data_IF_624742091997
#
_entry.id   IF_624742091997
#
_cell.length_a   1.000
_cell.length_b   1.000
_cell.length_c   1.000
_cell.angle_alpha   90.00
_cell.angle_beta   90.00
_cell.angle_gamma   90.00
#
_symmetry.space_group_name_H-M   'P 1'
#
loop_
_entity.id
_entity.type
_entity.pdbx_description
1 polymer ?
#
# COMPACT_ATOMS: atom_id res chain seq x y z
N UNK A 1 16.03 12.26 -9.31
CA UNK A 1 14.68 13.24 -10.43
C UNK A 1 15.09 12.68 -11.68
N UNK A 2 15.75 12.37 -11.99
CA UNK A 2 16.60 12.45 -13.75
C UNK A 2 15.86 11.99 -14.95
N UNK A 3 14.77 10.64 -14.34
CA UNK A 3 14.08 9.97 -15.47
C UNK A 3 12.95 10.57 -16.39
N UNK A 4 12.49 11.51 -15.89
CA UNK A 4 11.41 12.47 -16.37
C UNK A 4 11.69 13.71 -17.18
N UNK A 5 13.19 13.93 -17.31
CA UNK A 5 13.39 15.12 -17.64
C UNK A 5 13.91 14.63 -19.38
N UNK A 6 13.31 15.64 -20.44
CA UNK A 6 13.23 15.47 -21.75
C UNK A 6 12.29 13.91 -21.88
N UNK A 7 11.45 14.03 -21.45
CA UNK A 7 10.82 12.66 -21.98
C UNK A 7 8.74 13.36 -21.85
N UNK A 8 8.16 12.70 -23.05
CA UNK A 8 6.83 13.60 -23.04
C UNK A 8 5.73 13.75 -21.76
N UNK A 9 6.21 12.96 -20.83
CA UNK A 9 5.33 13.09 -19.82
C UNK A 9 6.23 13.64 -18.18
N UNK A 10 6.94 14.99 -19.09
CA UNK A 10 7.72 15.97 -17.83
C UNK A 10 7.17 17.07 -17.16
N UNK A 11 5.85 17.13 -17.73
CA UNK A 11 4.91 18.26 -17.29
C UNK A 11 3.48 17.46 -17.05
N UNK A 12 3.46 16.53 -17.10
CA UNK A 12 2.01 15.70 -16.40
C UNK A 12 2.11 15.29 -14.90
N UNK A 13 0.26 15.33 -14.76
CA UNK A 13 0.84 15.01 -13.06
C UNK A 13 1.42 13.24 -12.80
N UNK A 14 1.75 13.06 -11.73
CA UNK A 14 2.48 11.52 -11.78
C UNK A 14 1.42 10.86 -11.91
N UNK A 15 0.03 10.62 -11.57
CA UNK A 15 -1.03 9.69 -11.62
C UNK A 15 -1.31 9.63 -13.08
N UNK A 16 -1.34 10.09 -13.85
CA UNK A 16 -1.40 10.30 -15.26
C UNK A 16 0.25 9.63 -16.08
N UNK A 17 1.19 9.96 -15.34
CA UNK A 17 1.93 9.57 -16.24
C UNK A 17 2.23 7.84 -15.20
N UNK A 18 2.08 7.35 -14.42
CA UNK A 18 1.85 6.20 -13.37
C UNK A 18 0.92 5.04 -14.34
N UNK A 19 -0.26 5.90 -14.95
CA UNK A 19 -1.15 4.85 -15.50
C UNK A 19 -1.17 4.84 -17.11
N UNK A 20 -0.13 6.12 -17.73
CA UNK A 20 -0.05 5.87 -19.05
C UNK A 20 1.03 4.68 -19.34
N UNK A 21 1.92 4.95 -18.56
CA UNK A 21 3.25 3.92 -18.38
C UNK A 21 3.35 2.30 -17.90
N UNK A 22 1.78 2.42 -17.21
CA UNK A 22 1.59 0.80 -16.67
C UNK A 22 1.48 -0.21 -17.54
N UNK A 23 1.00 0.20 -18.91
CA UNK A 23 0.59 -0.76 -20.10
C UNK A 23 1.44 -0.36 -20.88
N UNK A 24 2.87 0.08 -20.98
CA UNK A 24 3.75 -0.06 -22.23
C UNK A 24 5.23 -0.42 -21.33
N UNK A 25 5.81 -2.11 -22.10
CA UNK A 25 6.78 -2.61 -21.27
C UNK A 25 8.35 -1.78 -21.79
N UNK A 26 7.93 -0.86 -22.28
CA UNK A 26 9.29 0.25 -22.79
C UNK A 26 9.96 1.08 -21.52
N UNK A 27 8.00 1.68 -21.10
CA UNK A 27 8.48 2.60 -19.90
C UNK A 27 8.33 2.31 -18.82
N UNK A 28 8.80 0.82 -18.73
CA UNK A 28 9.14 0.50 -17.11
C UNK A 28 9.51 1.02 -16.07
N UNK A 29 10.64 1.63 -16.76
CA UNK A 29 11.53 2.36 -15.54
C UNK A 29 10.76 3.86 -15.03
N UNK A 30 10.35 4.31 -16.00
CA UNK A 30 9.43 5.46 -16.12
C UNK A 30 7.93 5.11 -14.84
N UNK A 31 7.31 4.23 -15.34
CA UNK A 31 6.77 3.76 -14.33
C UNK A 31 7.06 2.99 -12.78
N UNK A 32 8.11 2.55 -12.78
CA UNK A 32 8.59 2.32 -11.59
C UNK A 32 8.90 3.70 -11.00
N UNK A 33 9.71 4.51 -10.98
CA UNK A 33 10.03 6.07 -10.47
C UNK A 33 8.99 6.50 -9.97
N UNK A 34 7.61 6.53 -11.02
CA UNK A 34 6.73 7.35 -10.84
C UNK A 34 5.57 7.20 -9.91
N UNK A 35 5.92 5.60 -10.00
CA UNK A 35 4.67 4.96 -8.81
C UNK A 35 5.10 4.87 -7.75
N UNK A 36 6.86 4.39 -7.71
CA UNK A 36 7.28 4.78 -6.37
C UNK A 36 7.42 6.19 -5.60
N UNK A 37 7.49 7.27 -6.27
CA UNK A 37 6.89 8.79 -6.00
C UNK A 37 5.76 8.56 -5.90
N UNK A 38 4.88 8.26 -6.62
CA UNK A 38 3.45 8.33 -6.01
C UNK A 38 3.03 7.89 -4.42
N UNK A 39 3.32 6.40 -4.80
CA UNK A 39 3.24 5.75 -3.67
C UNK A 39 3.81 6.37 -1.98
N UNK A 40 5.11 7.26 -2.46
CA UNK A 40 5.53 7.52 -0.83
C UNK A 40 5.07 9.15 -0.90
N UNK A 41 4.70 10.18 -1.85
CA UNK A 41 3.86 11.24 -1.46
C UNK A 41 2.26 10.74 -1.12
N UNK A 42 1.79 9.61 -1.12
CA UNK A 42 0.31 9.54 -0.67
C UNK A 42 0.73 8.90 0.66
N UNK A 43 1.76 8.07 1.02
CA UNK A 43 2.14 8.29 2.75
C UNK A 43 2.69 8.69 3.28
N UNK A 44 3.65 9.94 2.86
CA UNK A 44 3.59 10.93 3.82
C UNK A 44 2.59 12.05 3.89
N UNK A 45 1.66 12.06 3.00
CA UNK A 45 0.65 12.93 2.72
C UNK A 45 -0.50 12.05 3.97
N UNK A 46 -0.55 10.46 4.57
CA UNK A 46 -1.20 9.92 5.12
C UNK A 46 -0.80 10.25 6.74
N UNK A 47 0.68 10.97 7.15
CA UNK A 47 0.73 11.55 8.37
C UNK A 47 0.03 12.19 8.60
N UNK A 48 0.43 12.71 9.90
CA UNK A 48 0.21 14.13 10.63
C UNK A 48 1.26 14.83 10.51
N UNK A 49 1.47 16.06 10.31
CA UNK A 49 2.57 17.04 9.77
C UNK A 49 3.25 16.99 10.91
N UNK A 50 4.61 16.87 11.07
CA UNK A 50 5.95 17.18 12.39
C UNK A 50 5.23 18.21 12.70
N UNK A 51 5.02 19.34 12.67
CA UNK A 51 4.80 20.52 13.06
C UNK A 51 3.23 20.68 14.29
N UNK A 52 2.84 19.83 13.73
CA UNK A 52 0.99 19.44 14.82
C UNK A 52 1.79 18.39 16.09
N UNK A 53 1.51 18.96 17.40
CA UNK A 53 1.62 18.32 19.14
C UNK A 53 1.01 16.91 18.14
N UNK A 54 1.82 16.28 18.87
CA UNK A 54 1.32 14.62 18.60
C UNK A 54 0.21 14.08 18.82
N UNK A 55 -0.11 13.45 17.99
CA UNK A 55 -2.06 13.48 18.01
C UNK A 55 -2.97 13.37 18.72
N UNK A 56 -3.51 14.47 19.34
CA UNK A 56 -4.58 14.55 19.84
C UNK A 56 -5.69 15.21 19.24
N UNK A 57 -6.02 15.05 17.82
CA UNK A 57 -7.00 14.86 16.69
C UNK A 57 -7.75 13.59 17.18
N UNK A 58 -8.88 13.01 17.76
CA UNK A 58 -9.00 12.05 17.39
C UNK A 58 -9.30 11.70 16.17
N UNK A 59 -9.63 10.22 16.39
CA UNK A 59 -10.24 9.15 14.49
C UNK A 59 -11.28 9.93 14.42
N UNK A 60 -11.92 10.37 13.34
CA UNK A 60 -13.54 10.73 13.06
C UNK A 60 -14.27 9.49 13.19
N UNK A 61 -15.17 9.65 14.22
CA UNK A 61 -16.26 8.55 14.45
C UNK A 61 -16.63 7.54 12.98
N UNK A 62 -17.02 8.35 11.68
CA UNK A 62 -17.29 7.64 10.55
C UNK A 62 -16.29 7.22 10.45
N UNK A 63 -15.00 7.53 10.05
CA UNK A 63 -14.15 6.25 10.39
C UNK A 63 -14.31 5.15 11.02
N UNK A 64 -14.31 5.20 12.11
CA UNK A 64 -14.10 3.99 13.21
C UNK A 64 -15.16 3.02 12.93
N UNK A 65 -16.59 3.79 12.61
CA UNK A 65 -17.82 3.09 12.07
C UNK A 65 -17.14 2.40 10.98
N UNK A 66 -16.88 3.14 9.63
CA UNK A 66 -16.61 1.88 8.73
C UNK A 66 -15.22 0.81 9.06
N UNK A 67 -14.27 1.49 9.90
CA UNK A 67 -13.69 0.32 10.62
C UNK A 67 -14.22 -0.50 11.06
N UNK A 68 -15.32 -0.68 12.06
CA UNK A 68 -15.95 -1.19 12.58
C UNK A 68 -16.73 -2.48 11.85
N UNK A 69 -17.60 -1.92 10.70
CA UNK A 69 -18.28 -2.82 10.10
C UNK A 69 -17.44 -3.41 9.00
N UNK A 70 -16.07 -3.15 8.75
CA UNK A 70 -15.55 -3.88 7.50
C UNK A 70 -14.51 -5.06 8.52
N UNK A 71 -14.11 -4.69 9.66
CA UNK A 71 -12.89 -5.86 10.48
C UNK A 71 -13.58 -5.89 11.72
N UNK A 72 -15.03 -5.47 12.44
CA UNK A 72 -15.39 -5.92 13.44
C UNK A 72 -14.84 -5.07 14.62
N UNK A 73 -13.30 -4.30 14.28
CA UNK A 73 -13.16 -3.48 15.49
C UNK A 73 -11.69 -2.59 14.80
N UNK A 74 -11.59 -1.32 15.38
CA UNK A 74 -10.75 -0.64 14.87
C UNK A 74 -9.25 -1.46 15.28
N UNK A 75 -8.94 -2.07 16.52
CA UNK A 75 -8.25 -3.24 16.90
C UNK A 75 -7.73 -3.83 16.23
N UNK A 76 -8.94 -4.18 15.59
CA UNK A 76 -8.68 -5.87 14.80
C UNK A 76 -8.21 -5.40 13.46
N UNK A 77 -8.61 -4.37 12.79
CA UNK A 77 -7.88 -3.76 11.68
C UNK A 77 -6.66 -3.48 11.89
N UNK A 78 -6.49 -2.54 12.83
CA UNK A 78 -4.54 -2.57 13.00
C UNK A 78 -4.00 -3.64 13.46
N UNK A 79 -4.43 -4.74 13.93
CA UNK A 79 -3.82 -5.73 13.88
C UNK A 79 -3.54 -6.61 13.02
N UNK A 80 -4.55 -6.73 11.90
CA UNK A 80 -4.44 -7.20 10.67
C UNK A 80 -4.02 -6.80 9.77
N UNK A 81 -3.85 -5.29 9.68
CA UNK A 81 -2.87 -4.72 9.00
C UNK A 81 -1.30 -4.95 9.03
N UNK A 82 -1.12 -4.44 10.71
CA UNK A 82 0.12 -4.93 11.07
C UNK A 82 0.67 -6.13 10.78
N UNK A 83 -0.08 -7.50 10.77
CA UNK A 83 0.32 -8.73 10.50
C UNK A 83 0.79 -8.39 8.89
N UNK A 84 0.02 -8.19 7.94
CA UNK A 84 0.25 -8.26 6.51
C UNK A 84 1.61 -7.41 6.68
N UNK A 85 1.85 -6.18 6.94
CA UNK A 85 2.88 -5.22 7.05
C UNK A 85 4.21 -6.45 7.88
N UNK A 86 4.24 -6.91 8.31
CA UNK A 86 5.17 -7.92 9.24
C UNK A 86 5.41 -8.86 8.66
N UNK A 87 4.31 -9.70 8.03
CA UNK A 87 4.85 -11.02 7.01
C UNK A 87 5.46 -10.65 5.76
N UNK A 88 5.07 -9.67 5.26
CA UNK A 88 5.50 -9.23 3.90
C UNK A 88 7.40 -9.33 4.01
N UNK A 89 7.68 -10.04 3.22
CA UNK A 89 9.01 -10.44 3.09
C UNK A 89 9.56 -9.12 1.95
N UNK A 90 10.79 -8.54 2.18
CA UNK A 90 11.13 -7.48 1.15
C UNK A 90 10.26 -6.17 1.32
N UNK A 91 10.72 -5.27 0.27
CA UNK A 91 10.09 -4.16 0.35
C UNK A 91 8.99 -3.81 -0.59
N UNK A 92 7.77 -2.75 -0.28
CA UNK A 92 7.23 -2.62 -0.42
C UNK A 92 6.01 -1.78 0.26
N UNK A 93 4.41 -1.78 0.04
CA UNK A 93 3.62 -1.04 0.50
C UNK A 93 2.22 -1.92 1.04
N UNK A 94 1.66 -1.14 2.30
CA UNK A 94 0.45 -1.73 2.57
C UNK A 94 -0.36 -1.05 2.59
N UNK A 95 -1.49 -1.23 2.19
CA UNK A 95 -3.02 -0.23 1.37
C UNK A 95 -4.09 -0.80 2.31
N UNK A 96 -4.54 0.38 2.93
CA UNK A 96 -6.22 0.67 3.35
C UNK A 96 -6.55 0.81 1.66
N UNK A 97 -7.65 0.11 1.25
CA UNK A 97 -8.34 0.41 0.22
C UNK A 97 -9.70 0.08 0.41
N UNK A 98 -10.57 1.17 -0.57
CA UNK A 98 -11.87 0.81 -1.06
C UNK A 98 -12.42 0.04 -1.93
N UNK A 99 -13.28 -0.58 -2.63
CA UNK A 99 -13.61 -1.17 -3.35
C UNK A 99 -14.70 -0.85 -4.13
N UNK A 100 -15.00 -1.28 -5.52
CA UNK A 100 -16.19 -0.43 -6.28
C UNK A 100 -17.70 -1.20 -5.51
N UNK A 101 -17.71 -1.73 -4.79
CA UNK A 101 -18.64 -1.90 -3.32
C UNK A 101 -18.83 -1.44 -2.30
N UNK A 102 -17.70 -0.10 -2.40
CA UNK A 102 -17.68 0.21 -1.08
C UNK A 102 -17.51 -0.36 -0.13
N UNK A 103 -16.60 -1.57 0.38
CA UNK A 103 -15.74 -2.28 1.51
C UNK A 103 -14.73 -1.97 1.54
N UNK A 104 -14.13 -1.49 2.65
CA UNK A 104 -12.87 -1.94 2.71
C UNK A 104 -11.71 -2.76 2.89
N UNK A 105 -11.16 -3.27 2.42
CA UNK A 105 -10.01 -4.05 2.19
C UNK A 105 -8.29 -4.04 2.40
N UNK A 106 -7.60 -4.39 3.04
CA UNK A 106 -6.16 -4.68 3.32
C UNK A 106 -5.75 -5.45 2.03
N UNK A 107 -4.68 -4.61 1.43
CA UNK A 107 -4.10 -5.14 0.28
C UNK A 107 -2.51 -4.58 0.19
N UNK A 108 -1.84 -5.62 -0.36
CA UNK A 108 -0.11 -5.49 -0.42
C UNK A 108 0.15 -4.92 -1.73
N UNK A 109 1.06 -4.36 -2.23
CA UNK A 109 1.96 -4.49 -3.09
C UNK A 109 3.77 -4.09 -2.99
N UNK A 110 4.17 -5.18 -3.91
CA UNK A 110 5.89 -4.99 -3.53
C UNK A 110 6.05 -4.14 -4.85
N UNK A 111 7.39 -3.87 -4.02
CA UNK A 111 8.71 -3.03 -5.13
C UNK A 111 7.61 -1.64 -5.56
N UNK A 112 7.99 -1.28 -6.81
CA UNK A 112 6.78 -0.18 -7.10
C UNK A 112 5.34 -0.41 -7.64
N UNK A 113 4.71 -1.63 -7.36
CA UNK A 113 3.66 -1.97 -7.16
C UNK A 113 2.78 -0.57 -6.63
N UNK A 114 1.77 -0.49 -7.62
CA UNK A 114 0.48 0.71 -7.15
C UNK A 114 -0.88 0.16 -7.20
N UNK A 115 -1.32 0.59 -6.51
CA UNK A 115 -3.39 0.46 -6.18
C UNK A 115 -4.11 0.64 -7.60
N UNK A 116 -3.00 2.07 -8.27
CA UNK A 116 -3.84 2.48 -9.41
C UNK A 116 -3.98 2.33 -10.78
N UNK A 117 -3.31 0.89 -10.45
CA UNK A 117 -3.12 0.09 -11.67
C UNK A 117 -3.28 -1.43 -11.46
N UNK A 118 -4.34 -1.87 -11.28
CA UNK A 118 -4.72 -3.45 -11.37
C UNK A 118 -3.87 -4.11 -12.14
N UNK A 119 -3.15 -3.78 -12.94
CA UNK A 119 -2.26 -4.92 -13.66
C UNK A 119 -0.90 -4.74 -13.38
N UNK A 120 -0.56 -3.91 -12.50
CA UNK A 120 0.81 -3.71 -12.23
C UNK A 120 0.52 -3.31 -10.90
N UNK A 121 -0.33 -3.83 -9.68
CA UNK A 121 -0.44 -3.59 -8.22
C UNK A 121 0.64 -4.69 -7.89
N UNK A 122 1.53 -5.54 -8.60
CA UNK A 122 2.48 -6.84 -7.75
C UNK A 122 2.37 -7.35 -6.89
N UNK A 123 1.10 -7.72 -6.61
CA UNK A 123 0.51 -7.97 -5.56
C UNK A 123 0.87 -9.55 -4.85
N UNK A 124 2.19 -10.46 -5.83
CA UNK A 124 2.94 -11.47 -5.15
C UNK A 124 4.46 -10.82 -5.52
N UNK A 125 5.66 -11.58 -4.84
CA UNK A 125 6.89 -11.27 -4.69
C UNK A 125 7.05 -12.82 -6.11
N UNK A 126 7.73 -12.47 -6.83
CA UNK A 126 7.74 -12.78 -8.24
C UNK A 126 9.17 -14.15 -7.79
N UNK A 127 9.40 -14.18 -6.54
CA UNK A 127 10.13 -15.15 -6.06
C UNK A 127 9.76 -16.06 -5.40
N UNK A 128 8.42 -15.61 -4.80
CA UNK A 128 7.63 -16.88 -4.23
C UNK A 128 6.90 -17.50 -4.76
N UNK A 129 6.84 -17.03 -5.99
CA UNK A 129 5.56 -17.85 -7.61
C UNK A 129 6.88 -19.00 -8.13
N UNK A 130 7.90 -18.02 -8.33
CA UNK A 130 9.19 -19.07 -8.65
C UNK A 130 9.03 -20.55 -8.04
N UNK A 131 9.31 -20.66 -6.81
CA UNK A 131 9.14 -21.54 -5.74
C UNK A 131 8.13 -22.04 -5.47
N UNK A 132 6.57 -21.56 -5.74
CA UNK A 132 5.26 -22.48 -5.80
C UNK A 132 5.23 -22.56 -6.95
N UNK A 133 5.90 -22.15 -8.08
CA UNK A 133 5.51 -23.07 -9.38
C UNK A 133 6.12 -23.90 -9.41
N UNK A 134 7.24 -24.27 -8.82
CA UNK A 134 8.12 -25.58 -8.92
C UNK A 134 7.70 -26.44 -7.61
N UNK A 135 6.88 -25.95 -6.85
CA UNK A 135 6.23 -26.93 -5.85
C UNK A 135 4.60 -27.32 -6.10
N UNK A 136 4.11 -26.84 -6.46
CA UNK A 136 2.53 -27.35 -6.87
C UNK A 136 2.37 -28.03 -7.97
N UNK A 137 3.43 -29.39 -7.94
CA UNK A 137 2.48 -30.59 -8.50
C UNK A 137 1.55 -31.50 -7.64
N UNK A 138 1.05 -31.29 -6.46
CA UNK A 138 0.33 -31.71 -5.77
C UNK A 138 -0.86 -31.00 -4.92
N UNK A 139 -1.78 -30.69 -5.81
CA UNK A 139 -3.11 -30.03 -5.62
C UNK A 139 -3.88 -30.67 -3.92
N UNK A 140 -3.80 -29.93 -3.74
CA UNK A 140 -4.89 -29.81 -1.87
C UNK A 140 -6.39 -29.48 -1.81
N UNK A 141 -7.77 -29.63 -1.71
CA UNK A 141 -8.43 -29.07 -2.34
C UNK A 141 -9.26 -28.02 -0.53
N UNK A 142 -8.19 -28.17 0.42
CA UNK A 142 -8.62 -26.87 1.58
C UNK A 142 -7.84 -26.13 1.82
N UNK A 143 -7.35 -25.44 0.64
CA UNK A 143 -6.78 -23.97 1.01
C UNK A 143 -7.49 -22.88 0.10
N UNK A 144 -8.63 -23.28 -0.25
CA UNK A 144 -9.96 -22.71 -1.21
C UNK A 144 -10.65 -21.26 -0.05
N UNK A 145 -10.08 -21.07 0.92
CA UNK A 145 -10.82 -19.76 1.72
C UNK A 145 -9.96 -18.88 1.86
N UNK A 146 -8.51 -18.55 0.97
CA UNK A 146 -8.26 -17.30 0.80
C UNK A 146 -8.48 -17.03 -0.60
N UNK A 147 -10.09 -16.50 -1.39
CA UNK A 147 -9.98 -16.46 -2.76
C UNK A 147 -9.78 -15.26 -2.70
N UNK A 148 -8.45 -14.81 -3.56
CA UNK A 148 -7.64 -13.82 -4.43
C UNK A 148 -9.05 -13.12 -4.65
N UNK A 149 -9.53 -12.09 -4.04
CA UNK A 149 -10.52 -10.79 -4.46
C UNK A 149 -10.27 -10.75 -5.86
N UNK A 150 -11.05 -10.91 -7.02
CA UNK A 150 -11.04 -10.56 -8.39
C UNK A 150 -10.03 -9.60 -8.61
N UNK A 151 -8.99 -9.60 -9.36
CA UNK A 151 -7.60 -8.46 -9.12
C UNK A 151 -8.21 -7.54 -9.83
N UNK A 152 -9.51 -7.31 -10.52
CA UNK A 152 -9.64 -6.41 -11.60
C UNK A 152 -10.33 -5.62 -11.68
N UNK A 153 -10.85 -5.20 -9.92
CA UNK A 153 -11.84 -4.06 -9.25
C UNK A 153 -10.73 -3.08 -9.13
N UNK A 154 -10.97 -1.84 -9.61
CA UNK A 154 -10.60 -0.65 -9.36
C UNK A 154 -10.90 -0.02 -8.27
N UNK A 155 -10.09 -0.05 -7.42
CA UNK A 155 -9.78 0.32 -5.61
C UNK A 155 -9.20 1.80 -5.67
N UNK A 156 -10.33 2.39 -4.62
CA UNK A 156 -9.81 3.71 -4.44
C UNK A 156 -8.62 3.52 -2.65
N UNK A 157 -7.83 4.37 -2.89
CA UNK A 157 -6.97 4.07 -1.83
C UNK A 157 -7.05 4.93 -0.54
N UNK A 158 -6.69 4.77 0.32
CA UNK A 158 -7.67 5.31 1.68
C UNK A 158 -5.75 5.90 2.47
N UNK A 159 -5.17 5.01 3.24
CA UNK A 159 -4.11 4.35 3.91
C UNK A 159 -3.25 3.78 3.29
N UNK A 160 -1.84 3.93 3.46
CA UNK A 160 -0.63 3.52 3.07
C UNK A 160 0.24 3.30 4.22
N UNK A 161 1.20 2.51 3.72
CA UNK A 161 2.17 2.27 4.48
C UNK A 161 3.51 1.99 4.00
N UNK A 162 4.54 2.92 3.80
CA UNK A 162 5.79 2.25 3.37
C UNK A 162 6.39 1.56 4.13
N UNK A 163 7.18 0.46 3.60
CA UNK A 163 7.62 -0.55 4.09
C UNK A 163 9.27 -0.99 3.44
N UNK A 164 9.69 0.22 3.12
CA UNK A 164 11.34 0.24 2.26
C UNK A 164 12.10 0.06 3.83
N UNK A 165 13.06 -0.30 3.71
CA UNK A 165 14.18 -0.54 4.86
C UNK A 165 14.81 0.89 4.70
N UNK A 166 14.98 1.45 3.88
CA UNK A 166 15.57 3.27 4.29
C UNK A 166 14.80 4.28 4.23
N UNK A 167 13.47 3.62 4.70
CA UNK A 167 12.79 4.25 5.34
C UNK A 167 12.87 4.49 6.80
N UNK A 168 12.85 3.47 7.48
CA UNK A 168 12.40 2.83 8.89
C UNK A 168 13.63 3.14 9.18
N UNK A 169 15.18 2.11 8.40
CA UNK A 169 16.48 1.61 9.19
C UNK A 169 17.07 2.71 9.74
N UNK A 170 17.27 4.14 9.36
CA UNK A 170 18.04 4.75 10.33
C UNK A 170 17.38 5.01 11.09
N UNK A 171 15.78 5.26 11.33
CA UNK A 171 15.47 5.72 13.22
C UNK A 171 15.42 4.60 14.53
N UNK A 172 15.11 3.26 13.06
CA UNK A 172 14.19 2.63 14.30
C UNK A 172 15.45 0.95 13.94
N UNK A 173 16.64 0.73 13.18
CA UNK A 173 17.43 0.36 12.66
C UNK A 173 16.71 -1.36 11.87
N UNK A 174 17.50 -2.84 11.64
CA UNK A 174 17.65 -3.58 10.57
C UNK A 174 16.33 -4.53 11.51
N UNK A 175 16.17 -4.26 12.70
CA UNK A 175 15.12 -5.09 13.34
C UNK A 175 14.21 -4.45 14.05
N UNK A 176 13.87 -3.10 13.82
CA UNK A 176 12.86 -2.75 14.33
C UNK A 176 11.26 -1.83 13.56
N UNK A 177 11.36 -2.73 12.32
CA UNK A 177 10.27 -2.88 11.75
C UNK A 177 8.50 -2.84 12.85
N UNK A 178 9.02 -3.13 13.53
CA UNK A 178 8.06 -3.35 14.88
C UNK A 178 7.80 -2.37 15.06
N UNK A 179 8.40 -1.16 15.97
CA UNK A 179 8.57 -0.05 16.78
C UNK A 179 8.36 1.03 15.14
N UNK A 180 8.70 0.96 14.06
CA UNK A 180 8.32 1.54 13.08
C UNK A 180 6.81 1.51 12.90
N UNK A 181 5.94 0.51 13.06
CA UNK A 181 4.43 0.31 12.59
C UNK A 181 4.10 0.77 13.95
N UNK A 182 4.29 0.67 15.10
CA UNK A 182 3.51 1.37 16.28
C UNK A 182 3.87 2.60 16.21
N UNK A 183 4.99 3.35 16.03
CA UNK A 183 5.18 4.89 15.35
C UNK A 183 4.20 5.21 14.48
N UNK A 184 4.45 4.58 13.14
CA UNK A 184 2.95 5.13 12.23
C UNK A 184 1.45 4.95 12.75
N UNK A 185 1.38 4.23 13.60
CA UNK A 185 0.17 4.07 13.89
C UNK A 185 0.17 5.91 15.28
N UNK A 186 0.69 6.01 15.62
CA UNK A 186 0.60 7.18 16.70
C UNK A 186 0.48 8.40 15.46
N UNK A 187 0.81 8.50 14.11
CA UNK A 187 1.01 9.20 13.19
C UNK A 187 0.19 9.49 12.07
N UNK A 188 -0.88 8.66 11.93
CA UNK A 188 -1.84 8.26 11.04
C UNK A 188 -2.62 9.71 11.01
N UNK A 189 -2.71 9.97 10.20
CA UNK A 189 -3.56 11.57 10.55
C UNK A 189 -5.15 10.70 9.47
N UNK A 190 -6.19 10.38 10.18
CA UNK A 190 -7.40 9.96 10.20
C UNK A 190 -8.39 11.19 9.29
N UNK A 191 -8.33 12.03 9.40
CA UNK A 191 -9.16 13.20 8.63
C UNK A 191 -8.87 13.15 6.85
N UNK A 192 -7.21 13.02 6.79
CA UNK A 192 -6.93 12.79 5.30
C UNK A 192 -7.91 11.32 5.44
N UNK A 193 -7.61 10.51 5.74
CA UNK A 193 -8.54 9.01 5.36
C UNK A 193 -9.57 9.20 5.56
N UNK A 194 -10.48 10.28 5.88
CA UNK A 194 -11.93 10.45 5.90
C UNK A 194 -11.95 11.23 4.72
N UNK A 195 -11.41 11.88 4.45
CA UNK A 195 -11.08 13.13 3.10
C UNK A 195 -11.35 12.08 1.75
N UNK A 196 -10.90 10.96 2.07
CA UNK A 196 -10.39 10.39 0.88
C UNK A 196 -11.71 9.27 0.51
N UNK A 197 -12.17 8.69 1.74
CA UNK A 197 -13.53 7.79 2.06
C UNK A 197 -14.77 8.75 1.33
#
# INVERSE_FOLDING_TARGET
SASFVGSPYEQQPLTEIVTKTAHQPNDAVIFNHASQLWNEEFFLQSLASSTATPSTVPMPVAIEQKLVDNFDSVEHFKTQFTNQALTMFGSGWVWLVEDNMARWRIINTFNAGSPLTPQRMQVTDANVMAAVSSASQQQSPLQSSMQAASMQDVVRPLLCLNLWEHVYVPDHGIAGRDAYIDAFWNNVDWHVVQQRS
#
